data_IF_929140052308
#
_entry.id   IF_929140052308
#
_cell.length_a   1.000
_cell.length_b   1.000
_cell.length_c   1.000
_cell.angle_alpha   90.00
_cell.angle_beta   90.00
_cell.angle_gamma   90.00
#
_symmetry.space_group_name_H-M   'P 1'
#
loop_
_entity.id
_entity.type
_entity.pdbx_description
1 polymer ?
#
# COMPACT_ATOMS: atom_id res chain seq x y z
N UNK A 1 3.26 10.39 -1.77
CA UNK A 1 3.89 11.90 -1.38
C UNK A 1 3.13 12.19 0.09
N UNK A 2 2.31 11.79 0.96
CA UNK A 2 1.69 12.41 2.15
C UNK A 2 2.61 11.79 3.08
N UNK A 3 3.30 10.62 3.05
CA UNK A 3 4.37 10.67 4.21
C UNK A 3 5.97 11.20 4.27
N UNK A 4 5.48 11.63 3.34
CA UNK A 4 7.51 12.75 3.01
C UNK A 4 6.71 14.06 3.69
N UNK A 5 5.97 14.92 3.14
CA UNK A 5 5.71 15.59 3.90
C UNK A 5 5.25 15.67 4.88
N UNK A 6 4.42 14.67 5.59
CA UNK A 6 4.59 14.42 6.81
C UNK A 6 6.18 14.55 8.23
N UNK A 7 6.86 13.65 7.36
CA UNK A 7 8.02 13.23 7.75
C UNK A 7 9.23 15.17 7.93
N UNK A 8 8.77 15.92 6.92
CA UNK A 8 9.49 16.93 6.70
C UNK A 8 8.46 17.82 7.46
N UNK A 9 7.67 17.92 7.86
CA UNK A 9 6.78 18.49 8.97
C UNK A 9 7.71 18.20 10.45
N UNK A 10 7.57 17.34 10.72
CA UNK A 10 8.16 16.24 11.88
C UNK A 10 9.46 16.81 12.34
N UNK A 11 10.44 17.30 10.90
CA UNK A 11 11.50 17.54 11.44
C UNK A 11 12.42 15.96 11.44
N UNK A 12 12.09 15.17 10.61
CA UNK A 12 12.77 13.81 10.44
C UNK A 12 13.40 13.75 9.33
N UNK A 13 14.62 13.29 9.56
CA UNK A 13 15.18 12.67 8.25
C UNK A 13 14.56 12.20 7.08
N UNK A 14 14.49 12.26 6.10
CA UNK A 14 13.87 12.30 4.90
C UNK A 14 13.15 10.59 5.00
N UNK A 15 12.49 10.34 4.81
CA UNK A 15 12.89 8.88 5.07
C UNK A 15 12.47 7.96 3.95
N UNK A 16 12.90 8.28 2.54
CA UNK A 16 13.01 7.88 1.50
C UNK A 16 14.41 8.74 0.30
N UNK A 17 15.13 8.15 0.21
CA UNK A 17 16.06 8.57 -0.80
C UNK A 17 15.68 9.04 -1.94
N UNK A 18 16.60 9.76 -2.78
CA UNK A 18 16.07 10.40 -3.88
C UNK A 18 16.00 9.09 -5.19
N UNK A 19 17.13 7.75 -4.89
CA UNK A 19 17.06 6.97 -5.77
C UNK A 19 16.37 6.16 -5.63
N UNK A 20 15.01 5.60 -4.15
CA UNK A 20 14.31 4.93 -3.69
C UNK A 20 12.69 5.59 -4.50
N UNK A 21 12.92 6.89 -4.64
CA UNK A 21 11.14 7.26 -5.24
C UNK A 21 11.12 6.57 -6.78
N UNK A 22 12.35 6.51 -7.64
CA UNK A 22 11.84 6.08 -8.94
C UNK A 22 11.75 4.50 -8.57
N UNK A 23 12.22 3.67 -8.01
CA UNK A 23 12.32 2.69 -7.50
C UNK A 23 10.72 2.20 -7.75
N UNK A 24 10.36 3.42 -6.24
CA UNK A 24 8.59 2.80 -6.22
C UNK A 24 7.73 2.82 -7.10
N UNK A 25 7.95 4.46 -7.73
CA UNK A 25 6.56 4.60 -8.46
C UNK A 25 6.88 3.53 -10.37
N UNK A 26 7.97 3.24 -10.35
CA UNK A 26 8.30 2.49 -11.67
C UNK A 26 8.51 1.00 -11.29
N UNK A 27 8.68 0.08 -11.05
CA UNK A 27 9.36 -0.92 -9.79
C UNK A 27 8.51 -1.50 -9.42
N UNK A 28 8.03 -0.62 -8.37
CA UNK A 28 7.03 -1.26 -7.63
C UNK A 28 5.47 -0.83 -7.87
N UNK A 29 4.86 -0.09 -8.19
CA UNK A 29 3.77 0.28 -8.72
C UNK A 29 3.08 0.11 -10.22
N UNK A 30 4.49 -0.30 -11.01
CA UNK A 30 4.43 0.01 -12.07
C UNK A 30 3.48 -1.81 -12.79
N UNK A 31 4.09 -2.69 -12.11
CA UNK A 31 3.24 -4.29 -12.08
C UNK A 31 2.27 -4.34 -11.87
N UNK A 32 2.06 -4.10 -10.02
CA UNK A 32 0.45 -4.06 -10.02
C UNK A 32 -0.67 -3.19 -10.82
N UNK A 33 -0.19 -2.14 -11.47
CA UNK A 33 -0.92 -1.39 -12.07
C UNK A 33 -1.37 -2.02 -13.48
N UNK A 34 -0.02 -2.49 -13.87
CA UNK A 34 -0.09 -3.36 -15.40
C UNK A 34 -1.35 -4.85 -15.44
N UNK A 35 -1.44 -5.23 -14.33
CA UNK A 35 -1.73 -6.63 -13.60
C UNK A 35 -3.54 -6.59 -13.76
N UNK A 36 -3.85 -4.91 -12.41
CA UNK A 36 -5.14 -4.52 -12.37
C UNK A 36 -5.51 -3.84 -14.10
N UNK A 37 -4.82 -3.85 -15.49
CA UNK A 37 -5.22 -3.07 -16.21
C UNK A 37 -5.86 -4.44 -17.06
N UNK A 38 -5.45 -5.68 -16.96
CA UNK A 38 -5.55 -6.65 -17.63
C UNK A 38 -6.44 -7.71 -17.00
N UNK A 39 -7.13 -7.26 -15.65
CA UNK A 39 -8.20 -8.05 -14.47
C UNK A 39 -9.50 -8.04 -15.70
N UNK A 40 -9.68 -9.29 -15.85
CA UNK A 40 -10.84 -9.62 -16.44
C UNK A 40 -12.38 -9.01 -15.89
N UNK A 41 -12.94 -8.80 -17.05
CA UNK A 41 -14.34 -7.74 -16.81
C UNK A 41 -15.05 -8.24 -15.94
N UNK A 42 -16.04 -7.93 -14.93
CA UNK A 42 -16.99 -8.83 -13.92
C UNK A 42 -18.24 -9.49 -14.38
N UNK A 43 -18.71 -10.46 -14.29
CA UNK A 43 -19.71 -11.15 -14.81
C UNK A 43 -20.91 -10.21 -14.82
N UNK A 44 -21.12 -8.84 -14.09
CA UNK A 44 -22.37 -8.13 -13.89
C UNK A 44 -22.03 -6.73 -14.58
N UNK A 45 -20.55 -6.68 -15.38
CA UNK A 45 -20.40 -5.28 -15.74
C UNK A 45 -21.78 -5.49 -16.84
N UNK A 46 -21.94 -6.05 -17.70
CA UNK A 46 -23.14 -5.68 -18.63
C UNK A 46 -24.41 -5.42 -18.07
N UNK A 47 -24.55 -5.70 -16.47
CA UNK A 47 -26.16 -5.26 -15.74
C UNK A 47 -25.88 -3.80 -15.19
N UNK A 48 -25.12 -3.49 -15.06
CA UNK A 48 -24.83 -1.99 -14.91
C UNK A 48 -25.10 -0.99 -15.46
N UNK A 49 -25.76 0.27 -15.51
CA UNK A 49 -26.04 1.46 -16.32
C UNK A 49 -25.21 2.00 -17.20
N UNK A 50 -24.71 2.40 -18.44
CA UNK A 50 -23.88 3.08 -18.75
C UNK A 50 -23.18 4.01 -17.89
N UNK A 51 -21.63 4.28 -17.65
CA UNK A 51 -21.10 5.49 -16.86
C UNK A 51 -21.85 6.55 -17.53
N UNK A 52 -22.32 7.65 -16.49
CA UNK A 52 -22.64 9.21 -16.73
C UNK A 52 -21.51 9.55 -17.20
N UNK A 53 -21.38 10.50 -18.36
CA UNK A 53 -19.88 11.25 -18.50
C UNK A 53 -19.46 12.20 -18.04
N UNK A 54 -20.26 12.94 -17.37
CA UNK A 54 -20.39 14.68 -16.05
C UNK A 54 -19.57 13.37 -15.23
N UNK A 55 -19.61 12.62 -14.59
CA UNK A 55 -19.42 11.74 -13.61
C UNK A 55 -17.78 11.80 -13.57
N UNK A 56 -17.47 12.39 -12.34
CA UNK A 56 -15.87 12.63 -12.18
C UNK A 56 -15.26 11.30 -11.94
N UNK A 57 -14.15 11.01 -12.58
CA UNK A 57 -13.30 9.81 -12.23
C UNK A 57 -12.75 10.09 -10.60
N UNK A 58 -12.76 11.04 -10.01
CA UNK A 58 -12.70 11.40 -8.66
C UNK A 58 -13.40 12.17 -8.08
N UNK A 59 -14.42 11.30 -7.82
CA UNK A 59 -15.71 11.60 -6.46
C UNK A 59 -15.34 12.12 -4.75
N UNK A 60 -15.85 13.17 -4.48
CA UNK A 60 -15.20 13.67 -3.37
C UNK A 60 -15.54 12.08 -2.01
N UNK A 61 -15.77 10.93 -2.22
CA UNK A 61 -16.28 9.93 -2.00
C UNK A 61 -14.51 9.14 -1.64
N UNK A 62 -14.15 9.08 -3.35
CA UNK A 62 -12.88 8.01 -3.35
C UNK A 62 -11.77 9.08 -3.05
N UNK A 63 -11.44 10.82 -3.06
CA UNK A 63 -10.37 11.61 -2.78
C UNK A 63 -10.85 11.36 -1.51
N UNK A 64 -11.99 11.17 -0.21
CA UNK A 64 -11.83 10.87 0.72
C UNK A 64 -10.82 9.20 1.07
N UNK A 65 -11.16 8.34 0.57
CA UNK A 65 -10.68 7.12 0.26
C UNK A 65 -9.45 6.64 0.53
N UNK A 66 -8.57 8.02 -0.88
CA UNK A 66 -7.11 8.14 -0.98
C UNK A 66 -6.65 8.58 0.01
N UNK A 67 -7.26 9.88 0.66
CA UNK A 67 -6.55 10.15 1.40
C UNK A 67 -6.49 9.94 2.54
N UNK A 68 -7.64 9.28 3.29
CA UNK A 68 -8.01 8.00 4.42
C UNK A 68 -6.22 7.09 4.27
N UNK A 69 -6.29 6.63 3.19
CA UNK A 69 -5.08 5.21 3.06
C UNK A 69 -3.84 5.49 3.42
N UNK A 70 -3.79 7.23 2.74
CA UNK A 70 -2.43 7.81 2.51
C UNK A 70 -1.56 8.48 4.28
N UNK A 71 -2.89 8.91 4.66
CA UNK A 71 -2.92 9.39 6.19
C UNK A 71 -2.35 7.71 6.99
N UNK A 72 -3.08 7.22 7.05
CA UNK A 72 -2.46 5.48 7.77
C UNK A 72 -1.31 5.20 7.22
N UNK A 73 -0.78 5.56 5.90
CA UNK A 73 0.42 5.02 5.67
C UNK A 73 1.31 6.02 5.85
N UNK A 74 1.51 7.35 5.62
CA UNK A 74 1.84 8.39 6.16
C UNK A 74 2.34 7.79 8.12
N UNK A 75 1.39 8.15 8.97
CA UNK A 75 1.41 7.57 10.07
C UNK A 75 1.60 6.60 10.90
N UNK A 76 1.64 5.27 9.93
CA UNK A 76 2.26 4.10 9.78
C UNK A 76 3.81 3.98 10.01
N UNK A 77 4.37 5.11 8.73
CA UNK A 77 5.54 5.54 8.18
C UNK A 77 6.54 5.70 9.66
N UNK A 78 6.00 7.21 9.74
CA UNK A 78 6.24 7.86 11.01
C UNK A 78 6.41 7.33 12.28
N UNK A 79 5.28 6.52 12.72
CA UNK A 79 5.77 5.76 14.00
C UNK A 79 6.60 4.94 13.41
N UNK A 80 6.76 3.65 12.71
CA UNK A 80 7.48 2.78 12.41
C UNK A 80 8.86 3.95 12.62
N UNK A 81 9.34 4.33 12.06
CA UNK A 81 10.20 5.46 12.07
C UNK A 81 10.87 5.77 13.61
N UNK A 82 9.65 6.69 14.46
CA UNK A 82 9.93 6.61 15.53
C UNK A 82 10.69 5.75 16.67
N UNK A 83 9.87 4.52 16.25
CA UNK A 83 10.10 3.14 17.33
C UNK A 83 11.29 2.75 17.00
N UNK A 84 11.92 2.44 15.40
CA UNK A 84 12.75 2.20 15.07
C UNK A 84 14.61 2.68 15.37
N UNK A 85 14.01 3.89 15.24
CA UNK A 85 15.12 4.79 15.02
C UNK A 85 16.28 4.59 16.77
N UNK A 86 15.39 4.23 18.11
CA UNK A 86 16.21 4.06 18.93
C UNK A 86 16.88 2.69 19.21
N UNK A 87 15.82 1.99 18.55
CA UNK A 87 16.25 0.63 18.93
C UNK A 87 17.53 -0.25 18.05
N UNK A 88 17.40 0.13 16.68
CA UNK A 88 18.33 0.11 15.49
C UNK A 88 19.34 1.09 14.86
N UNK A 89 19.11 2.00 15.20
CA UNK A 89 19.91 3.44 14.67
C UNK A 89 19.28 3.79 13.52
N UNK A 90 19.48 5.31 12.91
CA UNK A 90 18.86 5.54 11.89
C UNK A 90 18.77 4.92 10.48
N UNK A 91 20.04 4.71 9.90
CA UNK A 91 20.07 3.73 8.45
C UNK A 91 19.07 2.77 8.37
N UNK A 92 19.03 1.89 9.33
CA UNK A 92 18.52 1.19 9.83
C UNK A 92 16.75 1.07 9.69
N UNK A 93 16.59 2.43 10.47
CA UNK A 93 15.05 2.67 10.41
C UNK A 93 14.46 3.36 9.30
N UNK A 94 15.63 3.74 8.21
CA UNK A 94 15.45 4.53 6.83
C UNK A 94 14.85 2.83 5.77
N UNK A 95 15.91 1.98 6.15
CA UNK A 95 15.70 0.91 5.28
C UNK A 95 14.28 0.30 5.71
N UNK A 96 13.92 -0.01 6.99
CA UNK A 96 12.75 -0.14 7.42
C UNK A 96 11.29 0.31 6.95
N UNK A 97 11.48 1.96 6.50
CA UNK A 97 10.59 2.75 6.47
C UNK A 97 10.64 2.76 4.63
N UNK A 98 11.25 2.44 4.18
CA UNK A 98 11.98 1.98 2.45
C UNK A 98 10.59 0.69 2.59
N UNK A 99 11.52 -0.12 3.26
CA UNK A 99 10.59 -1.59 3.11
C UNK A 99 9.00 -1.99 3.38
N UNK A 100 8.40 -1.00 4.45
CA UNK A 100 7.18 -1.07 4.78
C UNK A 100 6.40 -0.07 4.07
N UNK A 101 6.92 1.21 3.29
CA UNK A 101 6.38 1.64 2.32
C UNK A 101 5.92 1.13 1.16
N UNK A 102 6.93 0.10 0.99
CA UNK A 102 6.57 -0.77 -0.03
C UNK A 102 5.58 -1.64 0.11
N UNK A 103 5.58 -2.65 1.23
CA UNK A 103 4.34 -3.32 2.01
C UNK A 103 3.22 -2.66 1.82
N UNK A 104 2.99 -1.32 2.45
CA UNK A 104 1.85 -0.70 2.05
C UNK A 104 1.02 -0.52 0.87
N UNK A 105 2.24 0.12 -0.15
CA UNK A 105 1.55 -0.03 -1.68
C UNK A 105 1.19 -1.31 -1.83
N UNK A 106 1.85 -2.58 -2.01
CA UNK A 106 1.32 -3.99 -2.00
C UNK A 106 -0.22 -4.30 -1.44
N UNK A 107 -0.28 -4.01 -0.07
CA UNK A 107 -1.54 -4.19 0.54
C UNK A 107 -2.66 -3.03 0.03
N UNK A 108 -2.51 -1.76 -0.28
CA UNK A 108 -3.31 -0.53 -0.96
C UNK A 108 -3.57 -0.95 -2.40
N UNK A 109 -2.70 -1.79 -3.31
CA UNK A 109 -2.97 -2.24 -4.48
C UNK A 109 -4.32 -3.29 -4.14
N UNK A 110 -4.38 -4.18 -3.35
CA UNK A 110 -5.42 -5.39 -3.11
C UNK A 110 -6.68 -4.35 -2.06
N UNK A 111 -6.42 -3.63 -1.63
CA UNK A 111 -7.81 -2.61 -0.98
C UNK A 111 -8.43 -2.02 -2.32
N UNK A 112 -7.69 -1.49 -3.40
CA UNK A 112 -7.94 -0.79 -4.76
C UNK A 112 -8.69 -1.33 -5.58
N UNK A 113 -8.46 -2.49 -6.12
CA UNK A 113 -9.43 -4.01 -6.05
C UNK A 113 -10.46 -4.13 -6.02
N UNK A 114 -11.03 -4.02 -4.39
CA UNK A 114 -12.03 -4.39 -3.76
C UNK A 114 -12.58 -3.41 -3.62
N UNK A 115 -12.64 -2.00 -4.56
CA UNK A 115 -14.11 -0.80 -4.12
C UNK A 115 -15.24 -1.51 -3.84
N UNK A 116 -15.37 -2.66 -4.74
CA UNK A 116 -16.80 -3.21 -5.62
C UNK A 116 -17.04 -4.53 -4.86
N UNK A 117 -16.57 -4.91 -3.81
CA UNK A 117 -16.38 -5.82 -3.10
C UNK A 117 -15.48 -6.43 -1.65
N UNK A 118 -15.82 -7.22 -1.28
CA UNK A 118 -14.93 -8.14 -0.17
C UNK A 118 -13.44 -8.02 -0.24
N UNK A 119 -12.46 -7.33 0.31
CA UNK A 119 -11.17 -7.40 0.14
C UNK A 119 -10.57 -8.79 -0.12
N UNK A 120 -11.21 -9.94 0.96
CA UNK A 120 -10.48 -11.38 0.58
C UNK A 120 -11.71 -12.68 -0.12
N UNK A 121 -12.20 -11.68 -0.84
CA UNK A 121 -13.06 -12.25 -1.75
C UNK A 121 -12.27 -13.80 -2.86
N UNK A 122 -13.17 -14.84 -3.07
CA UNK A 122 -12.83 -15.67 -3.47
C UNK A 122 -12.48 -15.16 -5.17
N UNK A 123 -12.26 -14.01 -5.56
CA UNK A 123 -12.33 -13.13 -6.44
C UNK A 123 -10.61 -13.03 -6.87
N UNK A 124 -10.45 -12.29 -5.18
CA UNK A 124 -9.36 -11.98 -5.62
C UNK A 124 -7.87 -13.08 -5.23
N UNK A 125 -8.23 -13.89 -5.00
CA UNK A 125 -7.27 -15.11 -5.32
C UNK A 125 -7.07 -15.71 -6.60
N UNK A 126 -8.78 -15.45 -7.84
CA UNK A 126 -8.30 -15.86 -8.83
C UNK A 126 -7.20 -15.54 -10.09
N UNK A 127 -7.24 -13.97 -9.62
CA UNK A 127 -6.50 -13.80 -10.56
C UNK A 127 -4.76 -13.59 -10.50
N UNK A 128 -4.22 -14.94 -10.88
CA UNK A 128 -2.81 -15.17 -10.66
C UNK A 128 -1.87 -14.32 -11.23
N UNK A 129 -2.20 -13.55 -12.00
CA UNK A 129 -1.12 -12.48 -12.73
C UNK A 129 -0.56 -11.20 -11.36
N UNK A 130 -1.54 -11.18 -11.15
CA UNK A 130 -1.91 -9.87 -10.10
C UNK A 130 -1.07 -10.13 -8.46
N UNK A 131 -0.95 -11.70 -8.25
CA UNK A 131 -0.35 -12.07 -7.20
C UNK A 131 1.46 -12.48 -8.08
N UNK A 132 1.22 -13.00 -9.11
CA UNK A 132 2.32 -13.04 -9.73
C UNK A 132 3.50 -11.98 -9.58
N UNK A 133 2.95 -10.85 -10.05
CA UNK A 133 3.32 -9.39 -9.91
C UNK A 133 3.38 -8.76 -8.60
N UNK A 134 2.72 -9.52 -7.04
CA UNK A 134 2.80 -8.87 -5.97
C UNK A 134 4.02 -9.71 -5.40
N UNK A 135 4.20 -11.19 -5.82
CA UNK A 135 5.22 -11.88 -5.48
C UNK A 135 6.59 -11.30 -6.18
N UNK A 136 6.78 -11.12 -7.46
CA UNK A 136 7.72 -10.63 -7.99
C UNK A 136 8.13 -9.52 -7.38
N UNK A 137 7.32 -8.41 -7.32
CA UNK A 137 7.80 -6.95 -6.39
C UNK A 137 8.75 -7.07 -4.97
N UNK A 138 7.85 -8.12 -4.27
CA UNK A 138 8.55 -8.61 -2.82
C UNK A 138 9.84 -9.24 -2.65
N UNK A 139 10.10 -10.09 -4.51
CA UNK A 139 11.02 -11.04 -4.31
C UNK A 139 12.20 -9.64 -5.13
N UNK A 140 12.25 -8.68 -5.65
CA UNK A 140 12.93 -7.90 -5.98
C UNK A 140 13.17 -6.54 -4.99
N UNK A 141 12.01 -6.05 -3.63
CA UNK A 141 12.47 -5.84 -2.51
C UNK A 141 13.26 -6.56 -1.86
N UNK A 142 13.17 -7.69 -1.35
CA UNK A 142 14.34 -8.70 -1.03
C UNK A 142 15.61 -8.59 -1.85
N UNK A 143 15.74 -8.64 -2.90
CA UNK A 143 16.89 -8.53 -3.34
C UNK A 143 17.67 -7.67 -3.44
N UNK A 144 16.54 -6.21 -3.45
CA UNK A 144 17.30 -4.63 -3.15
C UNK A 144 17.92 -4.66 -2.02
N UNK A 145 17.23 -5.03 -0.71
CA UNK A 145 17.77 -5.04 0.38
C UNK A 145 19.02 -6.08 0.82
N UNK A 146 19.15 -7.36 0.24
CA UNK A 146 19.93 -8.16 0.70
C UNK A 146 21.25 -8.14 0.06
N UNK A 147 21.52 -8.11 -1.59
CA UNK A 147 22.71 -7.76 -2.72
C UNK A 147 23.07 -6.75 -2.38
N UNK A 148 24.60 -7.36 -2.42
CA UNK A 148 26.11 -6.00 -1.83
C UNK A 148 25.59 -4.53 -3.02
N UNK A 149 25.80 -4.58 -4.29
CA UNK A 149 25.07 -4.11 -5.20
C UNK A 149 24.33 -3.26 -5.49
N UNK A 150 22.65 -3.74 -4.60
CA UNK A 150 21.78 -2.82 -4.61
C UNK A 150 21.65 -1.79 -3.68
N UNK A 151 22.46 -2.38 -2.43
CA UNK A 151 22.82 -1.93 -1.14
C UNK A 151 23.61 -0.45 -1.54
N UNK A 152 24.41 -0.56 -1.57
CA UNK A 152 25.02 0.50 -2.26
C UNK A 152 24.58 1.72 -3.48
N UNK A 153 23.88 1.15 -3.64
CA UNK A 153 22.49 2.32 -4.66
C UNK A 153 21.40 2.76 -4.41
N UNK A 154 21.20 1.71 -3.46
CA UNK A 154 19.44 2.13 -2.53
C UNK A 154 20.09 2.84 -1.03
N UNK A 155 21.27 3.04 -0.40
CA UNK A 155 22.01 3.16 1.05
C UNK A 155 21.34 2.33 1.71
N UNK A 156 21.01 1.27 2.20
CA UNK A 156 20.10 0.02 2.33
C UNK A 156 20.44 -1.05 3.06
N UNK A 157 20.02 -1.09 4.32
CA UNK A 157 20.94 -1.84 5.53
C UNK A 157 20.42 -3.42 5.55
N UNK A 158 20.57 -4.77 5.58
CA UNK A 158 21.07 -5.66 5.48
C UNK A 158 19.45 -5.59 6.88
N UNK A 159 18.33 -5.99 6.76
CA UNK A 159 17.13 -6.44 7.49
C UNK A 159 17.12 -7.99 8.60
N UNK A 160 16.96 -7.95 9.38
CA UNK A 160 16.67 -8.78 10.43
C UNK A 160 15.15 -9.58 10.20
N UNK A 161 14.98 -10.88 10.38
CA UNK A 161 13.46 -11.06 10.05
C UNK A 161 12.54 -10.31 11.19
N UNK A 162 12.85 -9.99 12.33
CA UNK A 162 12.19 -9.45 13.43
C UNK A 162 11.63 -8.06 12.77
N UNK A 163 12.68 -7.63 12.24
CA UNK A 163 12.66 -6.28 11.34
C UNK A 163 11.48 -5.99 10.11
N UNK A 164 11.80 -7.25 9.19
CA UNK A 164 10.87 -7.40 8.37
C UNK A 164 9.48 -8.03 8.75
N UNK A 165 9.57 -8.89 10.04
CA UNK A 165 7.98 -8.61 10.58
C UNK A 165 7.06 -7.25 11.31
N UNK A 166 7.72 -6.90 11.73
CA UNK A 166 7.30 -4.77 12.24
C UNK A 166 7.25 -4.36 11.01
N UNK A 167 7.82 -4.32 10.10
CA UNK A 167 7.46 -3.75 8.73
C UNK A 167 6.19 -4.63 8.04
N UNK A 168 5.99 -5.64 8.08
CA UNK A 168 4.99 -6.58 7.75
C UNK A 168 3.30 -5.84 8.74
N UNK A 169 3.80 -6.30 9.72
CA UNK A 169 3.13 -5.87 11.09
C UNK A 169 2.36 -4.36 10.62
N UNK A 170 2.98 -3.54 10.45
CA UNK A 170 3.00 -1.74 9.83
C UNK A 170 2.09 -1.74 9.09
N UNK A 171 2.84 -2.73 7.85
CA UNK A 171 1.97 -2.50 6.98
C UNK A 171 0.79 -3.07 6.90
N UNK A 172 0.01 -4.17 7.48
CA UNK A 172 -1.12 -4.60 7.41
C UNK A 172 -1.86 -3.53 8.28
N UNK A 173 -1.63 -2.58 8.85
CA UNK A 173 -2.33 -1.59 9.67
C UNK A 173 -3.39 -0.84 8.29
N UNK A 174 -3.29 -0.69 7.20
CA UNK A 174 -3.77 0.10 6.02
C UNK A 174 -4.48 -1.01 5.20
N UNK A 175 -4.70 -2.08 5.90
CA UNK A 175 -5.42 -3.26 5.12
C UNK A 175 -6.83 -3.29 5.99
N UNK A 176 -6.06 -3.57 7.71
CA UNK A 176 -6.98 -3.24 8.92
C UNK A 176 -8.17 -2.40 8.84
N UNK A 177 -7.35 -1.09 8.51
CA UNK A 177 -8.20 0.42 8.73
C UNK A 177 -9.01 0.65 7.27
N UNK A 178 -8.64 -0.37 6.41
CA UNK A 178 -9.87 -0.31 5.21
C UNK A 178 -10.82 -1.35 5.12
N UNK A 179 -10.90 -1.93 6.08
CA UNK A 179 -11.81 -3.32 6.55
C UNK A 179 -12.64 -2.88 7.49
N UNK A 180 -12.10 -1.99 8.27
CA UNK A 180 -12.97 -1.73 9.70
C UNK A 180 -13.74 -0.26 9.55
N UNK A 181 -13.25 0.25 8.53
CA UNK A 181 -14.33 1.60 7.32
C UNK A 181 -15.85 0.48 6.78
N UNK A 182 -15.07 -0.29 6.11
CA UNK A 182 -16.15 -1.41 5.23
C UNK A 182 -17.15 -1.95 6.43
N UNK A 183 -16.58 -2.44 6.72
CA UNK A 183 -16.88 -3.06 8.16
C UNK A 183 -18.40 -1.87 8.96
N UNK A 184 -17.68 -0.69 9.03
CA UNK A 184 -18.58 0.25 9.73
C UNK A 184 -19.52 0.88 8.55
N UNK A 185 -19.55 1.04 7.42
CA UNK A 185 -20.52 1.28 6.06
C UNK A 185 -21.77 0.03 6.40
N UNK A 186 -21.06 -1.05 6.07
CA UNK A 186 -22.22 -2.43 5.69
C UNK A 186 -23.06 -2.17 7.39
N UNK A 187 -22.63 -2.02 8.24
CA UNK A 187 -23.14 -1.50 9.37
C UNK A 187 -24.19 -0.81 9.51
N UNK A 188 -23.97 0.58 9.10
CA UNK A 188 -25.20 1.64 8.88
C UNK A 188 -25.96 1.17 7.90
N UNK A 189 -25.41 0.74 6.79
CA UNK A 189 -26.57 0.63 5.74
C UNK A 189 -27.07 -0.97 5.75
N UNK A 190 -27.45 -2.00 6.83
CA UNK A 190 -27.83 -3.04 6.95
C UNK A 190 -29.25 -1.88 8.24
N UNK A 191 -29.03 -0.75 8.94
CA UNK A 191 -29.65 -0.41 9.55
C UNK A 191 -31.08 0.32 8.79
N UNK A 192 -30.45 0.80 7.84
CA UNK A 192 -31.63 1.64 6.66
C UNK A 192 -32.49 0.52 5.88
N UNK A 193 -32.36 -0.90 6.43
CA UNK A 193 -33.07 -1.58 5.24
C UNK A 193 -33.92 -2.20 6.37
N UNK A 194 -33.94 -1.72 7.29
CA UNK A 194 -35.09 -2.74 8.87
C UNK A 194 -35.97 -1.30 9.56
N UNK A 195 -35.99 -0.33 9.19
CA UNK A 195 -36.67 0.87 8.77
C UNK A 195 -38.27 0.83 7.73
#
# INVERSE_FOLDING_TARGET
MPALLGASLAGLPAPLTAAQLPWINIIMDGPPAMALAVDPARDDVMRHPPRDPEERILNARRLFAISRAGAVMALGTVVLLALARPACGTDTALTMAFTAFVLFQLFNSLNARADDGPVLGRHQFRNRTLWLCLAGVLAVQVVAVHLPSARTVFGTVPLDATQWALCLGTASTVLLAELAVRAAQSALRGSDRAV
#
